data_IF_917902695484
#
_entry.id   IF_917902695484
#
_cell.length_a   1.000
_cell.length_b   1.000
_cell.length_c   1.000
_cell.angle_alpha   90.00
_cell.angle_beta   90.00
_cell.angle_gamma   90.00
#
_symmetry.space_group_name_H-M   'P 1'
#
loop_
_entity.id
_entity.type
_entity.pdbx_description
1 polymer ?
#
# COMPACT_ATOMS: atom_id res chain seq x y z
N UNK A 1 -10.13 12.24 -17.91
CA UNK A 1 -9.16 10.74 -18.06
C UNK A 1 -8.42 10.60 -16.60
N UNK A 2 -8.77 10.33 -15.15
CA UNK A 2 -7.98 9.99 -14.10
C UNK A 2 -7.56 8.74 -14.30
N UNK A 3 -6.39 8.70 -14.20
CA UNK A 3 -5.62 7.28 -13.71
C UNK A 3 -5.12 7.38 -12.25
N UNK A 4 -5.83 6.59 -11.49
CA UNK A 4 -5.65 6.43 -10.06
C UNK A 4 -4.37 5.57 -10.17
N UNK A 5 -3.25 5.62 -9.79
CA UNK A 5 -2.43 5.38 -9.47
C UNK A 5 -1.56 5.09 -8.01
N UNK A 6 -3.35 4.44 -7.76
CA UNK A 6 -2.72 4.07 -5.86
C UNK A 6 -2.77 2.61 -5.37
N UNK A 7 -2.15 2.16 -6.36
CA UNK A 7 -1.78 0.33 -6.05
C UNK A 7 -0.56 0.22 -5.31
N UNK A 8 -0.12 1.27 -4.27
CA UNK A 8 0.54 1.32 -3.54
C UNK A 8 0.39 1.97 -2.05
N UNK A 9 1.19 1.05 -0.99
CA UNK A 9 0.99 1.22 0.37
C UNK A 9 0.57 1.46 1.33
N UNK A 10 -0.49 -0.02 1.73
CA UNK A 10 -0.62 -0.35 3.29
C UNK A 10 -0.09 -1.62 3.43
N UNK A 11 1.12 -1.73 3.34
CA UNK A 11 1.70 -2.54 3.66
C UNK A 11 2.71 -2.26 5.07
N UNK A 12 1.98 -1.61 5.84
CA UNK A 12 2.23 -0.53 6.93
C UNK A 12 1.82 -0.74 7.88
N UNK A 13 0.30 -0.92 8.24
CA UNK A 13 -0.95 -1.06 8.82
C UNK A 13 -1.19 -2.13 9.48
N UNK A 14 -0.03 -3.34 8.86
CA UNK A 14 -0.59 -4.62 10.22
C UNK A 14 1.01 -4.67 10.74
N UNK A 15 0.34 -4.29 12.00
CA UNK A 15 1.49 -4.19 13.33
C UNK A 15 1.81 -5.58 13.51
N UNK A 16 3.40 -5.59 12.77
CA UNK A 16 4.23 -6.81 13.39
C UNK A 16 4.35 -6.61 14.72
N UNK A 17 3.83 -7.81 15.49
CA UNK A 17 4.07 -7.78 16.51
C UNK A 17 4.90 -8.81 16.57
N UNK A 18 6.00 -8.74 16.35
CA UNK A 18 7.55 -9.39 17.09
C UNK A 18 7.24 -9.63 18.35
N UNK A 19 6.64 -10.51 18.59
CA UNK A 19 6.09 -11.58 19.69
C UNK A 19 7.57 -12.45 20.06
N UNK A 20 8.59 -11.28 20.45
CA UNK A 20 9.97 -11.99 21.53
C UNK A 20 10.61 -10.95 21.64
N UNK A 21 10.28 -10.33 22.65
CA UNK A 21 11.72 -9.79 23.22
C UNK A 21 11.45 -9.67 25.05
N UNK A 22 11.92 -10.69 25.76
CA UNK A 22 12.15 -10.20 26.86
C UNK A 22 10.83 -9.90 27.94
N UNK A 23 10.55 -9.98 29.11
CA UNK A 23 10.01 -9.95 30.06
C UNK A 23 10.55 -9.20 31.04
N UNK A 24 10.86 -8.03 30.55
CA UNK A 24 10.76 -6.79 31.84
C UNK A 24 9.41 -5.99 31.94
N UNK A 25 8.92 -6.15 33.00
CA UNK A 25 7.75 -5.49 32.98
C UNK A 25 7.98 -4.19 33.30
N UNK A 26 7.83 -3.81 31.74
CA UNK A 26 7.50 -2.22 31.52
C UNK A 26 6.25 -1.84 32.23
N UNK A 27 6.28 -0.76 33.15
CA UNK A 27 4.89 -0.35 33.75
C UNK A 27 3.85 -0.11 32.56
N UNK A 28 2.88 -0.51 32.26
CA UNK A 28 1.95 -0.16 31.20
C UNK A 28 1.57 0.37 30.84
N UNK A 29 1.79 2.19 31.91
CA UNK A 29 1.33 3.20 31.91
C UNK A 29 1.27 3.99 30.60
N UNK A 30 1.65 3.94 29.77
CA UNK A 30 3.08 4.71 28.91
C UNK A 30 2.83 4.95 27.58
N UNK A 31 2.25 5.65 26.87
CA UNK A 31 2.25 6.00 25.33
C UNK A 31 3.57 5.50 25.02
N UNK A 32 3.56 4.36 24.05
CA UNK A 32 4.61 3.93 23.09
C UNK A 32 4.41 4.67 22.03
N UNK A 33 5.81 5.43 21.24
CA UNK A 33 6.13 6.35 20.30
C UNK A 33 7.14 5.85 19.64
N UNK A 34 6.41 5.26 18.46
CA UNK A 34 7.37 4.43 17.33
C UNK A 34 7.55 5.84 15.96
N UNK A 35 8.75 5.47 15.75
CA UNK A 35 9.03 6.45 14.08
C UNK A 35 9.25 5.50 13.03
N UNK A 36 9.13 5.39 11.73
CA UNK A 36 9.67 4.81 10.77
C UNK A 36 9.77 6.34 9.83
N UNK A 37 11.47 6.37 9.02
CA UNK A 37 11.59 6.87 8.15
C UNK A 37 12.32 6.01 6.89
N UNK A 38 11.82 6.12 5.91
CA UNK A 38 12.34 5.05 4.63
C UNK A 38 12.34 6.20 2.76
N UNK A 39 12.76 5.63 2.35
CA UNK A 39 12.81 5.70 0.73
C UNK A 39 12.65 4.77 0.14
N UNK A 40 11.43 5.19 -0.79
CA UNK A 40 11.03 3.75 -1.79
C UNK A 40 11.44 4.58 -3.16
N UNK A 41 12.05 3.71 -3.86
CA UNK A 41 12.75 4.08 -5.51
C UNK A 41 11.42 2.98 -6.32
N UNK A 42 10.99 3.33 -6.97
CA UNK A 42 9.79 2.97 -8.12
C UNK A 42 10.56 3.11 -9.21
N UNK A 43 11.03 2.28 -10.33
CA UNK A 43 11.35 2.32 -11.41
C UNK A 43 10.35 1.66 -12.53
N UNK A 44 9.54 1.60 -13.70
CA UNK A 44 9.06 1.14 -14.55
C UNK A 44 10.01 0.97 -16.52
N UNK A 45 9.92 -0.27 -16.24
CA UNK A 45 10.51 -0.86 -17.86
C UNK A 45 9.59 -1.46 -18.73
N UNK A 46 9.97 -1.01 -20.32
CA UNK A 46 8.73 -1.50 -21.07
C UNK A 46 8.21 -0.15 -21.92
N UNK A 47 7.46 -0.58 -22.71
CA UNK A 47 6.31 0.21 -23.49
C UNK A 47 4.99 0.10 -22.83
N UNK A 48 4.65 1.41 -22.52
CA UNK A 48 3.28 1.59 -22.37
C UNK A 48 2.53 2.71 -23.37
N UNK A 49 3.04 2.17 -24.36
CA UNK A 49 2.38 3.52 -25.78
C UNK A 49 0.97 3.09 -26.30
N UNK A 50 0.19 2.21 -25.74
CA UNK A 50 -1.38 2.28 -26.70
C UNK A 50 -2.62 2.83 -26.07
N UNK A 51 -2.13 3.12 -24.79
CA UNK A 51 -3.53 3.74 -23.89
C UNK A 51 -3.59 4.94 -23.63
N UNK A 52 -2.46 5.88 -24.14
CA UNK A 52 -2.03 7.59 -23.42
C UNK A 52 -1.78 7.36 -21.63
N UNK A 53 -2.03 5.83 -21.09
CA UNK A 53 -1.18 6.10 -19.76
C UNK A 53 0.50 6.58 -19.76
N UNK A 54 0.48 7.60 -18.74
CA UNK A 54 2.02 8.39 -17.99
C UNK A 54 2.13 7.70 -17.17
N UNK A 55 3.30 6.48 -17.37
CA UNK A 55 4.25 5.77 -16.59
C UNK A 55 5.24 6.38 -15.65
N UNK A 56 5.09 6.75 -14.56
CA UNK A 56 6.47 7.51 -13.50
C UNK A 56 7.25 6.60 -13.18
N UNK A 57 8.41 6.73 -13.51
CA UNK A 57 9.36 6.85 -11.95
C UNK A 57 9.23 7.45 -10.67
N UNK A 58 9.44 6.35 -9.29
CA UNK A 58 9.23 7.46 -8.56
C UNK A 58 10.33 7.75 -7.73
N UNK A 59 10.78 8.70 -7.09
CA UNK A 59 11.53 8.30 -5.80
C UNK A 59 11.01 8.83 -4.56
N UNK A 60 10.54 8.22 -4.09
CA UNK A 60 9.57 8.59 -2.33
C UNK A 60 9.83 8.87 -0.97
N UNK A 61 10.54 9.62 -0.31
CA UNK A 61 10.62 9.58 0.79
C UNK A 61 9.41 10.03 1.94
N UNK A 62 9.32 9.08 3.04
CA UNK A 62 8.42 8.63 4.01
C UNK A 62 8.52 8.77 5.31
N UNK A 63 7.97 9.51 6.08
CA UNK A 63 8.33 10.04 7.30
C UNK A 63 6.68 9.34 8.09
N UNK A 64 6.90 8.37 9.24
CA UNK A 64 5.67 7.84 10.03
C UNK A 64 5.69 8.19 11.78
N UNK A 65 4.97 8.39 11.84
CA UNK A 65 5.06 8.21 13.99
C UNK A 65 3.74 7.87 13.92
N UNK A 66 3.59 6.57 15.25
CA UNK A 66 2.94 6.01 15.94
C UNK A 66 2.60 6.19 17.46
N UNK A 67 1.68 6.69 17.94
CA UNK A 67 1.05 6.22 19.29
C UNK A 67 -0.04 5.36 19.33
N UNK A 68 1.23 4.50 20.14
CA UNK A 68 -0.13 3.30 21.10
C UNK A 68 -0.07 3.26 22.36
N UNK A 69 -0.74 2.82 23.31
CA UNK A 69 -0.76 2.45 24.42
C UNK A 69 -1.40 1.13 24.41
N UNK A 70 -0.62 0.11 25.48
CA UNK A 70 -1.67 -1.42 25.46
C UNK A 70 -2.69 -1.29 25.94
N UNK A 71 -2.87 -0.59 27.28
CA UNK A 71 -3.89 -0.31 27.73
C UNK A 71 -5.29 0.50 27.46
N UNK A 72 -5.10 1.23 26.28
CA UNK A 72 -5.89 2.38 25.63
C UNK A 72 -6.14 1.45 24.49
N UNK A 73 -7.90 1.96 24.55
CA UNK A 73 -8.39 1.40 22.66
C UNK A 73 -7.85 2.35 21.98
N UNK A 74 -7.06 3.29 22.11
CA UNK A 74 -7.16 4.56 21.14
C UNK A 74 -5.61 4.21 20.69
N UNK A 75 -5.38 4.38 19.44
CA UNK A 75 -3.75 4.72 18.91
C UNK A 75 -4.04 5.66 17.61
N UNK A 76 -2.87 6.36 17.13
CA UNK A 76 -2.78 7.43 16.65
C UNK A 76 -1.72 7.02 15.81
N UNK A 77 -1.93 7.60 14.34
CA UNK A 77 -0.63 7.73 13.12
C UNK A 77 -0.45 9.06 12.68
N UNK A 78 0.73 9.55 12.27
CA UNK A 78 0.65 10.69 11.49
C UNK A 78 1.76 10.50 9.98
N UNK A 79 1.47 10.50 8.74
CA UNK A 79 2.25 10.26 7.94
C UNK A 79 2.22 11.62 6.77
N UNK A 80 3.66 11.65 6.19
CA UNK A 80 4.02 12.72 5.53
C UNK A 80 4.80 11.60 4.42
N UNK A 81 4.45 12.02 2.91
CA UNK A 81 4.98 11.54 1.97
C UNK A 81 5.15 12.26 1.50
N UNK A 82 6.89 12.50 0.62
CA UNK A 82 7.31 13.31 -0.63
C UNK A 82 7.63 12.23 -1.83
N UNK A 83 6.79 12.63 -2.91
CA UNK A 83 6.98 11.41 -3.90
C UNK A 83 7.29 12.25 -4.87
N UNK A 84 8.82 12.20 -5.85
CA UNK A 84 9.26 12.85 -6.88
C UNK A 84 8.96 11.96 -8.06
N UNK A 85 7.95 12.47 -9.26
CA UNK A 85 7.41 11.52 -10.19
C UNK A 85 8.11 12.22 -11.51
N UNK A 86 8.50 11.09 -12.06
CA UNK A 86 9.35 11.40 -13.44
C UNK A 86 8.84 10.43 -14.27
N UNK A 87 8.69 11.28 -15.35
CA UNK A 87 8.16 10.94 -16.45
C UNK A 87 8.80 10.87 -17.37
N UNK A 88 9.19 9.49 -18.11
CA UNK A 88 10.04 8.95 -18.92
C UNK A 88 11.25 9.18 -18.57
N UNK A 89 12.02 8.57 -17.67
CA UNK A 89 12.64 8.80 -16.59
C UNK A 89 13.64 10.03 -16.59
N UNK A 90 13.08 11.69 -16.75
CA UNK A 90 13.49 12.36 -16.61
C UNK A 90 12.29 14.00 -16.41
N UNK A 91 12.86 14.27 -14.80
CA UNK A 91 12.14 14.91 -13.95
C UNK A 91 12.31 16.62 -14.69
N UNK A 92 13.55 16.61 -15.04
CA UNK A 92 13.63 18.03 -14.98
C UNK A 92 13.62 18.60 -16.83
N UNK A 93 13.14 18.07 -17.75
CA UNK A 93 12.75 18.35 -19.16
C UNK A 93 11.18 17.93 -19.59
N UNK A 94 10.93 17.38 -18.70
CA UNK A 94 9.66 16.39 -18.82
C UNK A 94 7.88 17.60 -18.02
N UNK A 95 7.50 18.04 -19.12
CA UNK A 95 6.07 18.82 -18.44
C UNK A 95 5.39 18.09 -17.86
N UNK A 96 5.14 16.79 -17.54
CA UNK A 96 4.33 16.25 -17.08
C UNK A 96 4.93 15.57 -15.35
N UNK A 97 6.54 15.48 -15.73
CA UNK A 97 7.04 15.09 -14.40
C UNK A 97 6.37 16.13 -12.86
N UNK A 98 6.51 15.60 -12.04
CA UNK A 98 5.64 16.75 -10.41
C UNK A 98 5.95 16.12 -9.33
N UNK A 99 5.55 17.06 -8.16
CA UNK A 99 6.06 16.51 -7.05
C UNK A 99 4.98 16.41 -6.36
N UNK A 100 4.34 15.14 -5.65
CA UNK A 100 3.68 14.70 -4.80
C UNK A 100 3.72 15.08 -3.43
N UNK A 101 2.79 15.40 -2.74
CA UNK A 101 3.31 15.60 -1.69
C UNK A 101 1.70 15.23 -0.80
N UNK A 102 1.99 14.24 0.54
CA UNK A 102 0.83 13.48 1.18
C UNK A 102 1.10 13.93 2.58
N UNK A 103 -0.13 14.49 3.34
CA UNK A 103 -0.09 14.21 4.80
C UNK A 103 -1.22 13.39 5.30
N UNK A 104 -1.03 12.78 5.92
CA UNK A 104 -2.07 11.61 6.45
C UNK A 104 -2.30 12.26 7.99
N UNK A 105 -3.29 11.84 8.44
CA UNK A 105 -3.45 11.61 10.20
C UNK A 105 -4.72 10.56 10.20
N UNK A 106 -4.69 9.81 10.82
CA UNK A 106 -5.38 8.52 11.52
C UNK A 106 -5.50 8.36 12.90
N UNK A 107 -6.59 7.95 12.60
CA UNK A 107 -6.95 7.28 14.60
C UNK A 107 -7.46 5.89 14.65
N UNK A 108 -7.21 5.06 15.59
CA UNK A 108 -7.47 3.47 15.27
C UNK A 108 -8.70 3.66 16.56
N UNK A 109 -9.40 3.10 16.82
CA UNK A 109 -10.23 2.16 18.18
C UNK A 109 -10.36 0.92 18.08
N UNK A 110 -9.70 0.41 19.53
CA UNK A 110 -9.88 -1.08 19.27
C UNK A 110 -11.34 -1.05 20.10
N UNK A 111 -12.56 -1.98 18.64
CA UNK A 111 -13.44 -1.83 19.47
C UNK A 111 -13.66 -3.51 20.11
N UNK A 112 -12.94 -4.37 20.02
CA UNK A 112 -13.29 -5.67 20.66
C UNK A 112 -11.92 -6.21 20.70
N UNK A 113 -11.53 -6.83 21.82
CA UNK A 113 -10.08 -8.03 22.43
C UNK A 113 -10.39 -8.76 23.06
N UNK A 114 -10.19 -10.32 22.72
CA UNK A 114 -10.21 -11.13 23.34
C UNK A 114 -9.29 -12.58 22.90
N UNK A 115 -9.31 -13.38 23.82
CA UNK A 115 -8.14 -14.66 23.40
C UNK A 115 -8.82 -15.30 21.97
N UNK A 116 -9.94 -15.41 21.06
CA UNK A 116 -10.43 -15.20 19.88
C UNK A 116 -10.23 -14.47 19.01
N UNK A 117 -9.68 -13.49 19.05
CA UNK A 117 -9.75 -12.44 17.96
C UNK A 117 -9.94 -10.79 18.64
N UNK A 118 -9.50 -9.80 17.59
CA UNK A 118 -9.66 -8.70 17.48
C UNK A 118 -10.35 -8.34 16.47
N UNK A 119 -10.96 -6.87 17.26
CA UNK A 119 -11.70 -6.01 15.60
C UNK A 119 -11.35 -4.34 16.35
N UNK A 120 -11.08 -3.79 14.91
CA UNK A 120 -10.32 -2.29 15.24
C UNK A 120 -10.97 -1.22 14.36
N UNK A 121 -11.66 -0.32 14.58
CA UNK A 121 -12.26 0.93 13.62
C UNK A 121 -10.87 1.64 13.58
N UNK A 122 -10.65 2.01 12.29
CA UNK A 122 -9.80 3.19 11.96
C UNK A 122 -10.39 4.30 10.57
N UNK A 123 -10.35 5.71 11.34
CA UNK A 123 -10.51 6.53 10.69
C UNK A 123 -9.61 7.76 9.86
N UNK A 124 -9.03 7.91 8.88
CA UNK A 124 -8.31 8.57 8.68
C UNK A 124 -8.54 9.34 7.56
N UNK A 125 -7.99 10.95 7.32
CA UNK A 125 -8.12 11.90 6.66
C UNK A 125 -6.66 12.23 6.42
N UNK A 126 -6.75 12.43 4.72
CA UNK A 126 -5.26 12.65 3.95
C UNK A 126 -5.66 13.82 3.37
N UNK A 127 -4.61 14.66 3.63
CA UNK A 127 -4.79 16.04 2.27
C UNK A 127 -3.45 15.11 1.61
N UNK A 128 -3.85 15.93 0.00
CA UNK A 128 -2.65 15.77 -1.20
C UNK A 128 -2.57 16.78 -2.03
N UNK A 129 -1.70 17.15 -2.51
CA UNK A 129 -1.14 18.26 -3.45
C UNK A 129 0.33 17.97 -4.20
N UNK A 130 0.01 18.50 -5.57
CA UNK A 130 0.86 18.16 -6.24
C UNK A 130 1.43 19.15 -7.09
N UNK A 131 2.66 19.97 -6.86
CA UNK A 131 3.52 20.74 -7.48
C UNK A 131 3.77 20.43 -8.49
N UNK A 132 3.58 20.73 -9.45
CA UNK A 132 3.93 21.10 -10.59
C UNK A 132 5.63 21.74 -11.12
N UNK A 133 5.85 21.05 -12.23
CA UNK A 133 7.42 21.88 -12.38
C UNK A 133 7.13 23.70 -13.12
N UNK A 134 7.99 24.58 -12.81
CA UNK A 134 8.05 25.31 -13.34
C UNK A 134 7.22 25.75 -15.02
N UNK A 135 6.14 26.39 -15.25
CA UNK A 135 5.65 26.83 -16.40
C UNK A 135 4.86 25.52 -16.98
N UNK A 136 4.27 24.74 -16.21
CA UNK A 136 3.61 23.59 -16.27
C UNK A 136 1.82 23.78 -15.73
N UNK A 137 1.03 23.28 -16.30
CA UNK A 137 -0.47 23.29 -15.54
C UNK A 137 -0.45 22.84 -14.01
N UNK A 138 -0.84 23.12 -13.27
CA UNK A 138 -1.67 23.50 -11.96
C UNK A 138 -1.78 22.01 -12.39
N UNK A 139 -1.44 20.53 -11.38
CA UNK A 139 -2.57 19.71 -10.97
C UNK A 139 -3.31 19.52 -9.88
N UNK A 140 -4.14 18.99 -10.08
CA UNK A 140 -5.40 18.91 -8.63
C UNK A 140 -4.68 18.49 -7.41
N UNK A 141 -4.88 18.72 -6.36
CA UNK A 141 -4.79 18.87 -5.45
C UNK A 141 -6.41 17.51 -4.90
N UNK A 142 -6.22 17.18 -3.57
CA UNK A 142 -7.11 16.02 -3.44
C UNK A 142 -7.29 15.78 -1.57
N UNK A 143 -8.19 15.93 -1.15
CA UNK A 143 -8.11 15.26 0.45
C UNK A 143 -9.25 13.80 0.00
N UNK A 144 -8.76 12.86 0.89
CA UNK A 144 -9.52 11.93 0.96
C UNK A 144 -9.91 11.72 2.48
N UNK A 145 -10.77 10.64 2.73
CA UNK A 145 -11.26 10.22 3.74
C UNK A 145 -11.95 8.80 3.86
N UNK A 146 -11.00 8.10 4.83
CA UNK A 146 -11.79 6.85 4.60
C UNK A 146 -12.21 6.38 6.08
N UNK A 147 -12.50 5.48 5.95
CA UNK A 147 -13.19 4.55 7.40
C UNK A 147 -12.84 2.67 7.23
N UNK A 148 -11.91 2.72 8.05
CA UNK A 148 -10.90 1.24 7.55
C UNK A 148 -11.33 0.01 9.05
N UNK A 149 -12.69 -0.70 8.77
CA UNK A 149 -12.33 -1.93 9.70
C UNK A 149 -11.41 -2.77 9.02
N UNK A 150 -10.72 -3.60 10.53
CA UNK A 150 -9.94 -4.48 10.64
C UNK A 150 -10.09 -5.44 11.61
N UNK A 151 -9.34 -6.60 11.24
CA UNK A 151 -9.42 -8.11 12.49
C UNK A 151 -8.84 -8.91 12.03
N UNK A 152 -8.80 -9.36 13.72
CA UNK A 152 -8.24 -11.19 13.38
C UNK A 152 -8.82 -12.07 14.33
N UNK A 153 -9.64 -13.17 13.66
CA UNK A 153 -9.96 -13.98 14.36
C UNK A 153 -9.25 -15.61 14.80
N UNK A 154 -9.10 -16.41 15.62
CA UNK A 154 -7.99 -17.24 15.95
C UNK A 154 -9.12 -18.77 16.26
N UNK A 155 -9.02 -19.22 15.24
CA UNK A 155 -9.82 -20.75 15.00
C UNK A 155 -9.27 -21.61 15.57
N UNK A 156 -7.75 -21.50 15.78
CA UNK A 156 -7.24 -22.41 17.05
C UNK A 156 -5.53 -21.60 16.87
N UNK A 157 -4.72 -22.21 17.89
CA UNK A 157 -3.61 -21.97 18.53
C UNK A 157 -2.54 -21.73 16.48
N UNK A 158 -2.92 -21.93 15.24
CA UNK A 158 -2.24 -22.54 14.26
C UNK A 158 -2.85 -21.47 12.85
N UNK A 159 -3.86 -21.54 12.89
CA UNK A 159 -4.84 -21.12 11.98
C UNK A 159 -5.79 -19.69 12.61
N UNK A 160 -5.46 -18.36 11.84
CA UNK A 160 -6.52 -17.41 11.91
C UNK A 160 -7.00 -17.02 10.34
N UNK A 161 -7.90 -16.03 10.79
CA UNK A 161 -8.43 -15.49 9.69
C UNK A 161 -8.34 -13.81 10.05
N UNK A 162 -7.48 -13.23 8.93
CA UNK A 162 -7.57 -11.70 8.75
C UNK A 162 -7.79 -11.01 7.70
N UNK A 163 -8.26 -9.71 8.34
CA UNK A 163 -9.32 -9.27 7.52
C UNK A 163 -9.18 -7.38 7.27
N UNK A 164 -9.11 -7.09 6.52
CA UNK A 164 -9.25 -5.21 6.19
C UNK A 164 -10.01 -4.68 5.37
N UNK A 165 -11.07 -4.17 5.58
CA UNK A 165 -11.24 -2.83 4.10
C UNK A 165 -11.30 -1.79 4.88
N UNK A 166 -11.04 -1.16 3.72
CA UNK A 166 -10.54 0.39 3.62
C UNK A 166 -12.03 1.34 2.68
N UNK A 167 -12.44 1.59 2.73
CA UNK A 167 -14.03 2.65 2.25
C UNK A 167 -13.32 4.17 2.24
N UNK A 168 -12.91 4.77 1.01
CA UNK A 168 -12.21 5.67 0.81
C UNK A 168 -13.25 6.50 0.03
N UNK A 169 -13.50 7.98 0.51
CA UNK A 169 -14.20 9.20 -0.05
C UNK A 169 -13.38 10.34 -0.79
N UNK A 170 -12.83 10.72 -2.09
CA UNK A 170 -11.76 11.21 -2.67
C UNK A 170 -12.71 12.67 -2.78
N UNK A 171 -12.43 13.50 -2.11
CA UNK A 171 -12.68 15.10 -2.53
C UNK A 171 -11.56 15.78 -3.45
N UNK A 172 -12.03 16.08 -4.96
CA UNK A 172 -11.13 16.48 -5.67
C UNK A 172 -11.10 17.63 -5.88
N UNK A 173 -10.81 18.26 -5.86
CA UNK A 173 -10.47 20.04 -5.90
C UNK A 173 -10.74 20.44 -7.50
N UNK A 174 -10.89 19.86 -8.16
CA UNK A 174 -11.21 20.62 -9.89
C UNK A 174 -11.44 20.04 -10.62
N UNK A 175 -11.91 18.52 -10.18
CA UNK A 175 -12.60 17.47 -10.62
C UNK A 175 -13.79 16.72 -9.84
N UNK A 176 -14.79 16.07 -10.44
CA UNK A 176 -15.81 15.20 -9.69
C UNK A 176 -14.96 14.20 -8.59
N UNK A 177 -15.70 13.66 -7.46
CA UNK A 177 -15.64 13.46 -6.34
C UNK A 177 -15.39 12.06 -6.77
N UNK A 178 -14.51 11.12 -6.35
CA UNK A 178 -14.43 9.42 -6.70
C UNK A 178 -14.73 8.67 -5.72
N UNK A 179 -14.88 7.21 -5.10
CA UNK A 179 -14.80 6.51 -3.98
C UNK A 179 -13.78 5.23 -4.61
N UNK A 180 -13.48 4.88 -3.80
CA UNK A 180 -12.73 3.35 -3.73
C UNK A 180 -12.76 2.51 -2.59
N UNK A 181 -13.02 1.08 -2.69
CA UNK A 181 -12.79 0.36 -2.10
C UNK A 181 -11.46 -0.52 -2.07
N UNK A 182 -10.91 -0.63 -1.05
CA UNK A 182 -9.74 -1.60 -0.61
C UNK A 182 -9.56 -2.76 0.58
N UNK A 183 -9.47 -4.04 0.24
CA UNK A 183 -9.37 -4.85 1.15
C UNK A 183 -8.51 -5.95 0.74
N UNK A 184 -8.09 -6.67 2.00
CA UNK A 184 -7.37 -8.09 1.69
C UNK A 184 -7.96 -9.03 2.99
N UNK A 185 -8.28 -9.69 2.42
CA UNK A 185 -9.19 -10.97 3.48
C UNK A 185 -8.33 -12.40 3.21
N UNK A 186 -8.08 -13.14 4.42
CA UNK A 186 -6.80 -14.52 3.99
C UNK A 186 -6.67 -14.96 5.40
N UNK A 187 -6.40 -16.25 5.13
CA UNK A 187 -5.61 -17.30 6.17
C UNK A 187 -4.24 -17.19 6.21
N UNK A 188 -4.35 -17.10 7.98
CA UNK A 188 -2.90 -16.92 8.69
C UNK A 188 -2.56 -18.46 9.30
N UNK A 189 -1.68 -19.13 8.74
CA UNK A 189 -0.84 -20.35 9.57
C UNK A 189 0.43 -20.15 10.13
N UNK A 190 0.18 -20.34 11.42
CA UNK A 190 1.54 -20.59 11.98
C UNK A 190 2.42 -21.89 12.02
N UNK A 191 3.53 -21.99 10.89
CA UNK A 191 3.97 -23.04 10.34
C UNK A 191 4.32 -23.33 11.59
N UNK A 192 5.09 -22.44 12.67
CA UNK A 192 6.12 -22.80 13.49
C UNK A 192 6.50 -21.18 14.91
N UNK A 193 7.28 -20.77 15.78
CA UNK A 193 7.03 -19.92 16.55
C UNK A 193 8.09 -19.37 15.69
N UNK A 194 9.26 -19.18 14.57
CA UNK A 194 9.60 -18.53 13.70
C UNK A 194 9.64 -17.58 12.59
N UNK A 195 8.24 -19.19 12.06
CA UNK A 195 7.55 -19.00 10.50
C UNK A 195 6.37 -19.00 10.69
N UNK A 196 5.52 -17.90 9.79
CA UNK A 196 4.21 -17.56 9.77
C UNK A 196 4.03 -17.49 7.68
N UNK A 197 2.74 -18.60 7.38
CA UNK A 197 2.64 -18.51 6.40
C UNK A 197 1.00 -17.65 6.54
N UNK A 198 0.92 -16.72 5.41
CA UNK A 198 -0.26 -15.56 5.30
C UNK A 198 -0.45 -15.57 3.40
N UNK A 199 -1.99 -16.13 3.58
CA UNK A 199 -2.60 -16.10 1.99
C UNK A 199 -3.83 -15.08 2.02
N UNK A 200 -3.96 -14.65 1.38
CA UNK A 200 -4.63 -12.97 0.83
C UNK A 200 -5.60 -12.95 -0.22
N UNK A 201 -6.97 -12.42 -0.39
CA UNK A 201 -7.73 -12.59 -2.01
C UNK A 201 -7.54 -10.74 -1.31
N UNK A 202 -7.03 -10.29 -2.15
CA UNK A 202 -7.08 -8.45 -2.50
C UNK A 202 -7.82 -7.98 -3.55
N UNK A 203 -8.99 -6.92 -3.12
CA UNK A 203 -9.65 -6.19 -3.93
C UNK A 203 -9.64 -5.15 -3.57
N UNK A 204 -9.56 -4.47 -5.17
CA UNK A 204 -9.58 -2.92 -5.09
C UNK A 204 -10.10 -2.19 -6.36
N UNK A 205 -11.26 -1.66 -6.52
CA UNK A 205 -12.08 -0.86 -6.83
C UNK A 205 -12.59 0.38 -6.58
N UNK A 206 -12.43 1.35 -7.32
CA UNK A 206 -13.27 2.32 -7.71
C UNK A 206 -13.81 2.80 -8.48
N UNK A 207 -14.90 3.84 -8.27
CA UNK A 207 -15.76 4.65 -8.94
C UNK A 207 -15.65 6.09 -9.10
N UNK A 208 -16.54 6.26 -9.96
CA UNK A 208 -16.31 7.89 -10.10
C UNK A 208 -17.86 8.35 -8.85
N UNK A 209 -18.03 9.72 -9.11
CA UNK A 209 -19.19 10.75 -8.46
C UNK A 209 -20.37 9.88 -8.64
N UNK A 210 -20.79 9.43 -9.99
CA UNK A 210 -22.09 8.23 -10.04
C UNK A 210 -22.00 7.15 -9.81
N UNK A 211 -21.00 6.49 -9.43
CA UNK A 211 -20.88 5.27 -9.05
C UNK A 211 -20.93 4.41 -9.96
N UNK A 212 -20.11 4.85 -11.33
CA UNK A 212 -19.64 4.07 -12.36
C UNK A 212 -18.48 3.61 -12.26
N UNK A 213 -18.36 2.42 -11.74
CA UNK A 213 -16.95 1.74 -11.97
C UNK A 213 -15.38 2.20 -12.92
N UNK A 214 -14.53 2.46 -12.55
CA UNK A 214 -13.66 3.31 -13.19
C UNK A 214 -12.14 2.40 -13.64
N UNK A 215 -12.07 1.82 -12.30
CA UNK A 215 -11.48 0.39 -12.21
C UNK A 215 -11.35 -0.74 -11.48
N UNK A 216 -10.75 -1.52 -11.81
CA UNK A 216 -10.67 -2.45 -10.80
C UNK A 216 -9.62 -3.73 -10.70
N UNK A 217 -9.06 -3.99 -9.38
CA UNK A 217 -8.29 -4.87 -9.33
C UNK A 217 -8.07 -6.00 -8.42
N UNK A 218 -8.21 -7.17 -8.88
CA UNK A 218 -8.61 -8.84 -7.56
C UNK A 218 -6.68 -9.49 -8.12
N UNK A 219 -6.43 -9.86 -6.90
CA UNK A 219 -4.88 -9.81 -6.29
C UNK A 219 -4.93 -11.61 -5.83
N UNK A 220 -4.03 -12.46 -5.77
CA UNK A 220 -4.01 -13.55 -4.39
C UNK A 220 -2.80 -12.90 -4.17
N UNK A 221 -1.97 -12.55 -3.00
CA UNK A 221 -1.51 -12.40 -2.26
C UNK A 221 -0.62 -12.98 -1.02
N UNK A 222 0.68 -13.29 -1.08
CA UNK A 222 0.99 -14.35 0.02
C UNK A 222 2.32 -13.69 0.67
N UNK A 223 2.38 -13.82 2.48
CA UNK A 223 3.13 -13.27 2.58
C UNK A 223 3.90 -14.26 3.39
N UNK A 224 5.14 -14.24 3.69
CA UNK A 224 5.74 -15.57 4.59
C UNK A 224 6.88 -15.13 5.71
N UNK A 225 6.70 -14.23 6.78
CA UNK A 225 7.85 -13.52 7.62
C UNK A 225 8.05 -14.78 8.35
N UNK A 226 9.25 -15.05 8.28
CA UNK A 226 10.53 -15.30 8.83
C UNK A 226 11.30 -14.76 9.90
N UNK A 227 11.81 -14.91 11.29
CA UNK A 227 12.39 -14.71 12.44
C UNK A 227 13.68 -15.57 11.92
N UNK A 228 14.76 -15.41 11.59
CA UNK A 228 16.19 -15.77 11.36
C UNK A 228 16.94 -15.94 12.40
N UNK A 229 17.00 -15.37 13.39
CA UNK A 229 17.50 -15.45 14.89
C UNK A 229 16.91 -14.13 15.44
N UNK A 230 17.67 -13.57 16.62
CA UNK A 230 17.63 -12.56 17.53
C UNK A 230 17.54 -11.44 16.89
N UNK A 231 18.54 -11.21 15.78
CA UNK A 231 18.30 -9.54 15.04
C UNK A 231 17.94 -9.79 13.87
N UNK A 232 17.71 -11.00 13.00
CA UNK A 232 17.16 -10.55 11.65
C UNK A 232 15.92 -11.67 11.31
N UNK A 233 15.41 -11.10 10.69
CA UNK A 233 14.45 -10.97 9.98
C UNK A 233 13.45 -10.97 8.91
N UNK A 234 13.24 -11.97 7.47
CA UNK A 234 12.67 -11.80 6.45
C UNK A 234 11.27 -11.49 6.09
N UNK A 235 10.88 -11.44 5.40
CA UNK A 235 9.36 -11.45 4.33
C UNK A 235 9.80 -11.50 3.43
N UNK A 236 9.77 -12.87 2.54
CA UNK A 236 9.43 -13.13 1.23
C UNK A 236 8.05 -12.88 0.82
N UNK A 237 7.74 -12.29 -0.13
CA UNK A 237 5.79 -12.05 -0.67
C UNK A 237 5.77 -12.27 -2.15
N UNK A 238 4.34 -12.85 -2.43
CA UNK A 238 4.11 -12.55 -3.54
C UNK A 238 3.17 -11.86 -4.02
N UNK A 239 2.72 -11.22 -5.12
CA UNK A 239 1.14 -10.85 -5.59
C UNK A 239 0.92 -12.01 -6.67
N UNK A 240 -0.07 -12.10 -7.28
CA UNK A 240 -1.08 -12.75 -8.51
C UNK A 240 -1.79 -12.16 -8.89
N UNK A 241 -1.96 -11.25 -9.89
CA UNK A 241 -3.25 -10.83 -10.69
C UNK A 241 -3.48 -12.16 -11.03
N UNK A 242 -4.95 -11.32 -10.69
CA UNK A 242 -6.61 -12.37 -11.28
C UNK A 242 -7.15 -11.78 -12.42
N UNK A 243 -7.17 -10.41 -12.04
CA UNK A 243 -7.49 -9.42 -12.80
C UNK A 243 -6.94 -7.95 -12.72
N UNK A 244 -6.86 -6.72 -13.72
CA UNK A 244 -7.04 -5.40 -13.31
C UNK A 244 -7.33 -5.12 -14.24
N UNK A 245 -8.19 -4.15 -14.45
CA UNK A 245 -9.62 -3.86 -15.45
C UNK A 245 -9.18 -1.80 -15.74
N UNK A 246 -9.21 -1.47 -16.50
CA UNK A 246 -9.60 0.00 -16.63
C UNK A 246 -11.13 0.17 -17.24
N UNK A 247 -12.44 0.77 -16.83
CA UNK A 247 -13.12 1.35 -17.75
C UNK A 247 -13.37 2.74 -18.14
N UNK A 248 -14.46 2.79 -19.16
CA UNK A 248 -14.70 3.85 -19.90
C UNK A 248 -16.47 4.23 -19.24
N UNK A 249 -16.47 5.49 -19.49
CA UNK A 249 -17.87 6.22 -19.06
C UNK A 249 -18.68 5.45 -19.81
N UNK A 250 -18.64 4.62 -20.33
CA UNK A 250 -19.87 3.26 -21.18
C UNK A 250 -19.91 1.88 -20.21
N UNK A 251 -18.69 1.86 -19.62
CA UNK A 251 -18.89 0.57 -18.54
C UNK A 251 -17.67 -0.43 -19.53
N UNK A 252 -17.23 0.04 -20.38
CA UNK A 252 -16.42 -1.23 -21.75
C UNK A 252 -15.04 -0.97 -20.88
N UNK A 253 -14.40 -2.47 -20.55
CA UNK A 253 -12.83 -2.50 -20.51
C UNK A 253 -12.12 -2.08 -21.47
N UNK A 254 -11.41 -0.58 -21.25
CA UNK A 254 -10.18 0.09 -21.96
C UNK A 254 -8.93 -0.76 -22.11
N UNK A 255 -8.80 -1.26 -20.99
CA UNK A 255 -7.27 -1.92 -20.74
C UNK A 255 -7.49 -2.74 -19.66
N UNK A 256 -6.89 -4.32 -19.22
CA UNK A 256 -6.79 -5.01 -18.78
C UNK A 256 -5.35 -5.43 -18.42
N UNK A 257 -5.06 -6.03 -17.53
CA UNK A 257 -3.95 -7.19 -17.55
C UNK A 257 -4.17 -8.58 -17.69
N UNK A 258 -3.30 -8.80 -18.37
CA UNK A 258 -3.50 -10.58 -19.21
C UNK A 258 -2.34 -11.56 -18.40
N UNK A 259 -1.10 -10.91 -18.10
CA UNK A 259 -0.41 -11.62 -16.85
C UNK A 259 0.27 -10.30 -16.13
N UNK A 260 0.25 -10.80 -14.68
CA UNK A 260 0.83 -10.00 -14.06
C UNK A 260 1.01 -10.71 -12.36
N UNK A 261 2.49 -10.84 -12.33
CA UNK A 261 2.63 -10.94 -10.69
C UNK A 261 3.99 -10.11 -10.19
N UNK A 262 3.67 -9.85 -8.46
CA UNK A 262 5.06 -9.76 -8.18
C UNK A 262 5.43 -10.61 -7.36
N UNK A 263 6.98 -10.63 -7.20
CA UNK A 263 8.06 -11.38 -6.22
C UNK A 263 8.59 -10.17 -5.61
N UNK A 264 8.49 -10.33 -4.02
CA UNK A 264 9.36 -9.63 -3.34
C UNK A 264 10.22 -9.98 -2.48
N UNK A 265 11.35 -9.59 -1.25
CA UNK A 265 11.53 -9.50 -0.09
C UNK A 265 11.45 -8.46 1.01
N UNK A 266 11.12 -8.38 2.55
CA UNK A 266 11.75 -7.27 2.69
C UNK A 266 12.86 -7.65 4.07
N UNK A 267 13.88 -7.43 4.56
CA UNK A 267 14.32 -7.89 5.63
C UNK A 267 14.99 -6.78 6.08
N UNK A 268 14.98 -7.28 7.63
CA UNK A 268 14.94 -6.26 8.79
C UNK A 268 16.14 -6.68 9.55
N UNK A 269 16.88 -5.71 10.56
CA UNK A 269 17.69 -6.18 10.99
C UNK A 269 17.73 -5.31 12.19
N UNK A 270 17.88 -5.97 13.68
CA UNK A 270 17.77 -5.32 14.77
C UNK A 270 18.92 -4.92 15.24
N UNK A 271 19.00 -3.97 15.20
CA UNK A 271 20.80 -2.95 15.06
C UNK A 271 20.33 -2.81 16.99
N UNK A 272 19.82 -2.57 17.59
CA UNK A 272 19.32 -2.55 19.00
C UNK A 272 17.77 -2.68 19.46
N UNK A 273 17.04 -3.45 20.53
CA UNK A 273 16.08 -3.43 20.58
C UNK A 273 15.08 -2.51 20.36
N UNK A 274 15.62 -1.23 20.30
CA UNK A 274 14.77 0.00 19.46
C UNK A 274 14.67 0.44 18.33
N UNK A 275 15.97 -0.37 17.94
CA UNK A 275 16.05 0.48 16.16
C UNK A 275 16.44 -0.69 15.37
N UNK A 276 15.41 -1.04 14.34
CA UNK A 276 15.77 -1.69 12.93
C UNK A 276 15.86 -1.12 11.60
N UNK A 277 17.15 -1.33 11.56
CA UNK A 277 17.15 -0.83 9.78
C UNK A 277 16.03 -2.07 9.29
N UNK A 278 15.95 -1.43 7.87
CA UNK A 278 15.33 -2.56 6.56
C UNK A 278 15.38 -2.21 5.54
N UNK A 279 15.04 -2.83 4.73
CA UNK A 279 15.08 -2.75 3.36
C UNK A 279 14.54 -3.68 2.25
N UNK A 280 13.87 -3.31 1.94
CA UNK A 280 12.83 -4.12 0.50
C UNK A 280 13.76 -3.70 -0.99
N UNK A 281 13.36 -5.20 -2.04
CA UNK A 281 13.14 -5.27 -3.35
C UNK A 281 11.59 -5.90 -3.74
N UNK A 282 11.42 -5.75 -4.31
CA UNK A 282 10.40 -6.57 -5.66
C UNK A 282 10.60 -6.46 -7.36
N UNK A 283 10.10 -7.11 -7.77
CA UNK A 283 10.20 -6.77 -9.47
C UNK A 283 8.85 -7.77 -9.93
N UNK A 284 8.18 -6.83 -10.70
CA UNK A 284 6.20 -6.95 -11.14
C UNK A 284 6.53 -6.92 -13.06
N UNK A 285 7.09 -8.18 -13.20
CA UNK A 285 6.68 -8.30 -15.07
C UNK A 285 4.98 -8.35 -15.01
N UNK A 286 4.50 -7.63 -15.94
CA UNK A 286 3.25 -7.64 -16.75
C UNK A 286 2.87 -7.24 -17.90
N UNK A 287 1.80 -8.15 -18.41
CA UNK A 287 1.65 -7.86 -19.99
C UNK A 287 0.07 -7.15 -19.90
N UNK A 288 0.20 -5.99 -21.03
CA UNK A 288 -1.14 -5.21 -20.99
C UNK A 288 -2.01 -5.82 -21.86
N UNK A 289 -3.02 -5.59 -22.25
CA UNK A 289 -4.02 -5.41 -23.69
C UNK A 289 -5.32 -4.86 -23.52
N UNK A 290 -5.19 -4.22 -24.52
CA UNK A 290 -6.62 -3.36 -25.13
C UNK A 290 -7.49 -4.02 -25.80
N UNK A 291 -8.65 -4.13 -24.90
CA UNK A 291 -9.66 -4.91 -25.56
C UNK A 291 -10.24 -4.31 -27.31
N UNK A 292 -10.59 -4.87 -28.00
CA UNK A 292 -11.14 -4.84 -29.48
C UNK A 292 -12.30 -3.82 -29.12
N UNK A 293 -12.48 -2.58 -29.89
CA UNK A 293 -13.53 -1.72 -29.57
C UNK A 293 -13.22 -0.85 -28.61
N UNK A 294 -11.90 -0.55 -27.80
CA UNK A 294 -11.29 1.06 -26.83
C UNK A 294 -11.03 2.06 -28.24
N UNK A 295 -11.08 1.90 -29.05
CA UNK A 295 -10.40 2.76 -29.83
C UNK A 295 -9.20 3.17 -30.06
N UNK A 296 -8.57 2.17 -29.93
CA UNK A 296 -7.16 1.93 -29.69
C UNK A 296 -6.22 0.49 -30.31
N UNK A 297 -5.72 0.50 -31.14
CA UNK A 297 -5.40 -0.49 -32.03
C UNK A 297 -5.10 -1.96 -31.35
N UNK A 298 -6.14 -2.45 -31.68
CA UNK A 298 -6.41 -3.53 -31.28
C UNK A 298 -4.92 -4.65 -31.50
N UNK A 299 -4.29 -5.03 -30.40
CA UNK A 299 -3.70 -6.61 -30.81
C UNK A 299 -2.43 -6.13 -30.22
N UNK A 300 -1.79 -5.49 -29.65
CA UNK A 300 -0.67 -4.72 -29.01
C UNK A 300 -0.48 -5.06 -27.82
N UNK A 301 0.72 -6.15 -27.28
CA UNK A 301 0.82 -7.12 -26.37
C UNK A 301 1.74 -5.69 -25.38
N UNK A 302 1.35 -5.12 -24.39
CA UNK A 302 2.34 -4.25 -23.94
C UNK A 302 2.97 -5.53 -22.88
N UNK A 303 3.99 -5.50 -22.53
CA UNK A 303 5.27 -5.86 -21.67
C UNK A 303 6.03 -4.68 -20.96
N UNK A 304 5.42 -4.62 -19.33
CA UNK A 304 6.16 -3.53 -18.57
C UNK A 304 6.66 -4.51 -17.41
N UNK A 305 7.91 -4.18 -16.56
CA UNK A 305 8.00 -4.97 -15.86
C UNK A 305 8.13 -3.48 -14.55
N UNK A 306 7.81 -3.71 -13.49
CA UNK A 306 8.20 -2.86 -12.75
C UNK A 306 8.95 -3.32 -11.53
N UNK A 307 9.77 -2.16 -10.98
CA UNK A 307 11.02 -2.46 -9.84
C UNK A 307 10.83 -1.72 -8.68
N UNK A 308 10.68 -2.36 -7.48
CA UNK A 308 10.86 -1.62 -6.39
C UNK A 308 11.89 -1.90 -5.49
N UNK A 309 12.54 -0.40 -4.83
CA UNK A 309 13.71 -0.80 -3.95
C UNK A 309 13.20 0.10 -2.71
N UNK A 310 13.39 -0.44 -1.60
CA UNK A 310 12.82 0.17 -0.17
C UNK A 310 14.00 -0.10 0.73
N UNK A 311 14.73 1.61 1.13
CA UNK A 311 15.60 1.24 2.20
C UNK A 311 14.98 1.98 3.60
N UNK A 312 15.09 1.40 5.08
CA UNK A 312 14.47 2.52 6.06
C UNK A 312 14.62 2.62 7.32
N UNK A 313 14.84 3.23 7.96
CA UNK A 313 15.05 2.89 9.55
C UNK A 313 13.73 2.93 10.51
N UNK A 314 13.37 1.91 11.69
CA UNK A 314 12.23 2.16 12.68
C UNK A 314 13.09 2.70 13.99
N UNK A 315 12.40 3.16 14.70
CA UNK A 315 13.08 3.59 15.98
C UNK A 315 11.87 3.75 16.99
N UNK A 316 12.22 3.22 18.16
CA UNK A 316 10.86 2.96 19.37
C UNK A 316 11.57 4.13 20.18
N UNK A 317 10.66 5.01 20.40
CA UNK A 317 11.23 5.93 21.68
C UNK A 317 10.64 5.46 23.19
N UNK A 318 10.30 5.10 23.20
CA UNK A 318 9.60 4.45 24.84
C UNK A 318 8.88 2.99 24.42
#
# INVERSE_FOLDING_TARGET
MKTSLNGLLLLTAMGFTASALSTEQVNNDYWRISSNVYMELEKFEGHHNTSGRKVYDKTTMVGQLFLSNPESKWSFFLEHKESLRSYNHNFSTSKDSFIRNRTQIGVTRKMYSSDVGQFNLNVTYRKESNDSAPGTMARPSNTLFWLMPSGTYHFNDKWAFNFWDAFYHYDNFHAPNSYEWESEHGLVYKINDSATAKVYMYTDWTWDKDFNKTWEQNQIRGYFPVTLNQDWSIMPYFRYYLNEHNYDNKQRITQKVKDGYRVGTQVFYNLTPKLTLWGGFAVEPSTWENPKGAGITSGSNNRQTFYLGQLGVKYVWQ
#
